data_IF_742251316195
#
_entry.id   IF_742251316195
#
_cell.length_a   1.000
_cell.length_b   1.000
_cell.length_c   1.000
_cell.angle_alpha   90.00
_cell.angle_beta   90.00
_cell.angle_gamma   90.00
#
_symmetry.space_group_name_H-M   'P 1'
#
loop_
_entity.id
_entity.type
_entity.pdbx_description
1 polymer ?
#
# COMPACT_ATOMS: atom_id res chain seq x y z
N UNK A 1 4.52 -0.89 20.10
CA UNK A 1 3.01 -1.29 19.11
C UNK A 1 2.38 -0.47 18.56
N UNK A 2 2.23 -1.61 17.25
CA UNK A 2 1.07 -0.78 16.25
C UNK A 2 -0.60 -0.64 16.79
N UNK A 3 -1.30 0.13 16.95
CA UNK A 3 -2.76 0.10 16.93
C UNK A 3 -3.57 -0.08 15.35
N UNK A 4 -2.90 0.85 14.91
CA UNK A 4 -3.75 1.62 13.65
C UNK A 4 -2.46 1.19 12.31
N UNK A 5 -3.62 0.60 11.64
CA UNK A 5 -2.79 0.03 10.27
C UNK A 5 -3.59 0.55 9.01
N UNK A 6 -3.15 1.76 8.13
CA UNK A 6 -3.89 1.72 6.92
C UNK A 6 -3.35 1.06 5.58
N UNK A 7 -4.44 0.11 5.19
CA UNK A 7 -4.54 -0.53 4.44
C UNK A 7 -4.76 0.15 2.54
N UNK A 8 -3.81 0.30 2.14
CA UNK A 8 -4.27 0.79 0.74
C UNK A 8 -3.95 -0.34 -0.30
N UNK A 9 -5.07 -0.86 -1.22
CA UNK A 9 -5.56 -1.47 -2.03
C UNK A 9 -4.83 -0.79 -3.58
N UNK A 10 -3.85 -0.70 -4.07
CA UNK A 10 -3.45 -0.56 -5.40
C UNK A 10 -3.22 -1.58 -6.56
N UNK A 11 -3.83 -0.82 -7.93
CA UNK A 11 -3.67 -1.80 -9.23
C UNK A 11 -3.30 -1.09 -9.71
N UNK A 12 -2.04 -0.79 -10.47
CA UNK A 12 -1.83 0.01 -11.84
C UNK A 12 -2.49 1.82 -11.40
N UNK A 13 -2.22 2.16 -9.97
CA UNK A 13 -2.41 3.61 -9.77
C UNK A 13 -1.50 4.33 -9.76
N UNK A 14 0.04 4.32 -10.28
CA UNK A 14 1.05 4.82 -10.10
C UNK A 14 0.24 6.70 -10.03
N UNK A 15 -0.16 6.86 -10.50
CA UNK A 15 -0.80 8.35 -10.98
C UNK A 15 -1.55 8.56 -9.72
N UNK A 16 -2.40 8.17 -8.70
CA UNK A 16 -2.51 8.11 -7.91
C UNK A 16 -1.88 8.03 -6.59
N UNK A 17 -1.20 7.17 -6.98
CA UNK A 17 0.08 6.88 -5.55
C UNK A 17 0.63 8.42 -5.61
N UNK A 18 1.62 8.56 -6.39
CA UNK A 18 2.32 9.89 -6.43
C UNK A 18 1.19 11.00 -5.76
N UNK A 19 0.09 11.39 -6.44
CA UNK A 19 -0.32 12.68 -5.54
C UNK A 19 -1.15 12.33 -4.04
N UNK A 20 -1.19 11.27 -3.75
CA UNK A 20 -1.95 11.61 -1.89
C UNK A 20 -0.63 10.55 -1.08
N UNK A 21 0.59 9.76 -1.80
CA UNK A 21 1.26 8.61 -1.06
C UNK A 21 1.94 10.05 -0.15
N UNK A 22 2.45 10.94 -0.32
CA UNK A 22 3.38 11.88 0.20
C UNK A 22 2.16 12.29 1.64
N UNK A 23 1.25 12.28 1.28
CA UNK A 23 0.41 13.22 2.39
C UNK A 23 -0.10 11.80 2.78
N UNK A 24 -0.67 11.28 2.73
CA UNK A 24 -0.92 9.92 4.10
C UNK A 24 0.30 9.67 4.86
N UNK A 25 1.36 9.34 4.29
CA UNK A 25 2.45 9.13 5.03
C UNK A 25 2.72 10.16 6.09
N UNK A 26 2.68 11.91 5.62
CA UNK A 26 2.86 12.97 6.15
C UNK A 26 1.43 12.73 7.88
N UNK A 27 0.54 12.29 7.60
CA UNK A 27 -0.60 12.40 8.42
C UNK A 27 -0.19 10.82 9.14
N UNK A 28 0.28 9.96 8.48
CA UNK A 28 0.39 8.64 9.69
C UNK A 28 1.80 8.88 10.34
N UNK A 29 2.59 9.86 10.33
CA UNK A 29 4.12 9.99 10.93
C UNK A 29 3.37 10.10 12.36
N UNK A 30 2.93 9.33 12.93
CA UNK A 30 2.83 9.17 14.57
C UNK A 30 2.75 7.80 15.00
N UNK A 31 3.31 7.79 16.22
CA UNK A 31 3.15 6.56 16.89
C UNK A 31 2.15 5.44 16.94
N UNK A 32 2.34 4.30 16.63
CA UNK A 32 1.03 3.56 16.31
C UNK A 32 0.89 2.94 15.19
N UNK A 33 0.84 4.04 14.39
CA UNK A 33 0.25 4.00 12.90
C UNK A 33 1.02 3.30 11.73
N UNK A 34 0.71 2.35 11.43
CA UNK A 34 1.14 1.90 10.10
C UNK A 34 0.74 1.95 8.44
N UNK A 35 1.44 2.56 7.48
CA UNK A 35 0.66 2.39 6.49
C UNK A 35 1.47 1.16 5.45
N UNK A 36 0.27 0.59 5.05
CA UNK A 36 0.62 -0.77 4.17
C UNK A 36 -0.01 -0.40 2.81
N UNK A 37 0.62 -0.95 1.57
CA UNK A 37 0.19 -0.65 0.16
C UNK A 37 -0.30 -2.30 0.05
N UNK A 38 -1.40 -2.77 -0.46
CA UNK A 38 -1.43 -4.20 -0.86
C UNK A 38 -1.33 -4.00 -2.61
N UNK A 39 -0.14 -4.34 -3.11
CA UNK A 39 0.05 -4.10 -4.43
C UNK A 39 -0.70 -5.60 -5.26
N UNK A 40 -1.85 -5.31 -6.17
CA UNK A 40 -2.33 -6.16 -6.53
C UNK A 40 -2.20 -6.49 -7.86
N UNK A 41 -1.10 -7.10 -8.27
CA UNK A 41 -0.27 -7.47 -9.09
C UNK A 41 -0.21 -6.12 -10.10
N UNK A 42 0.55 -5.26 -9.91
CA UNK A 42 0.21 -4.10 -10.89
C UNK A 42 1.60 -4.52 -12.55
N UNK A 43 1.07 -3.65 -13.36
CA UNK A 43 1.98 -3.54 -13.98
C UNK A 43 2.30 -2.44 -14.52
N UNK A 44 2.53 -1.55 -14.22
CA UNK A 44 2.98 -0.51 -13.93
C UNK A 44 3.77 0.12 -13.21
N UNK A 45 4.69 1.35 -12.93
CA UNK A 45 5.10 1.69 -12.00
C UNK A 45 5.09 1.80 -10.09
N UNK A 46 3.91 1.22 -10.25
CA UNK A 46 3.32 1.01 -9.18
C UNK A 46 4.46 0.71 -7.59
N UNK A 47 4.82 -0.33 -8.24
CA UNK A 47 5.54 -0.91 -7.06
C UNK A 47 7.04 -0.30 -6.90
N UNK A 48 7.74 -0.18 -8.15
CA UNK A 48 9.28 0.67 -8.01
C UNK A 48 9.09 1.99 -7.36
N UNK A 49 7.96 2.91 -7.64
CA UNK A 49 7.77 4.23 -7.00
C UNK A 49 8.01 4.02 -5.85
N UNK A 50 7.20 2.52 -4.84
CA UNK A 50 6.68 2.96 -3.47
C UNK A 50 7.99 2.55 -3.12
N UNK A 51 8.36 1.73 -3.56
CA UNK A 51 10.23 1.38 -3.06
C UNK A 51 11.38 2.06 -2.94
N UNK A 52 11.13 2.97 -4.24
CA UNK A 52 12.40 4.05 -4.27
C UNK A 52 11.70 5.24 -3.14
N UNK A 53 10.49 5.77 -3.13
CA UNK A 53 10.32 6.48 -2.26
C UNK A 53 9.69 6.80 -1.24
N UNK A 54 9.13 5.67 -0.96
CA UNK A 54 8.73 5.58 0.26
C UNK A 54 8.98 4.11 1.15
N UNK A 55 10.51 3.56 1.45
CA UNK A 55 10.78 2.36 1.59
C UNK A 55 9.97 1.73 3.16
N UNK A 56 10.02 2.67 3.95
CA UNK A 56 9.44 2.67 5.34
C UNK A 56 7.94 1.85 5.08
N UNK A 57 7.05 1.97 3.82
CA UNK A 57 5.63 1.58 3.91
C UNK A 57 5.72 -0.01 3.81
N UNK A 58 5.36 -0.50 4.44
CA UNK A 58 5.09 -1.86 4.39
C UNK A 58 4.35 -2.00 3.17
N UNK A 59 4.57 -3.41 2.04
CA UNK A 59 4.91 -3.58 0.38
C UNK A 59 3.98 -5.15 0.87
N UNK A 60 2.59 -5.04 0.66
CA UNK A 60 2.57 -6.64 -0.21
C UNK A 60 2.09 -6.56 -1.34
N UNK A 61 2.89 -7.87 -1.95
CA UNK A 61 2.48 -8.46 -3.34
C UNK A 61 2.03 -9.09 -3.40
N UNK A 62 0.80 -9.03 -3.87
CA UNK A 62 -0.04 -10.04 -4.13
C UNK A 62 0.28 -10.99 -5.60
N UNK A 63 0.36 -11.96 -5.85
CA UNK A 63 0.57 -13.04 -7.09
C UNK A 63 -0.33 -12.77 -8.57
N UNK A 64 -1.57 -12.45 -8.19
CA UNK A 64 -2.64 -11.89 -9.61
C UNK A 64 -3.05 -11.17 -8.75
N UNK A 65 -4.03 -10.07 -9.41
CA UNK A 65 -5.38 -9.34 -9.27
C UNK A 65 -6.57 -10.33 -9.33
N UNK A 66 -6.96 -10.02 -7.95
CA UNK A 66 -7.90 -10.60 -6.97
C UNK A 66 -8.93 -9.74 -7.22
N UNK A 67 -9.07 -8.41 -7.99
CA UNK A 67 -10.15 -7.98 -7.78
C UNK A 67 -10.26 -7.13 -6.63
N UNK A 68 -10.92 -6.17 -6.37
CA UNK A 68 -11.05 -5.38 -4.97
C UNK A 68 -11.59 -5.78 -3.51
N UNK A 69 -12.35 -6.93 -3.41
CA UNK A 69 -12.84 -7.11 -2.24
C UNK A 69 -11.75 -8.65 -2.13
N UNK A 70 -11.73 -9.45 -2.94
CA UNK A 70 -10.73 -10.37 -2.64
C UNK A 70 -9.14 -9.68 -2.32
N UNK A 71 -8.50 -8.90 -3.35
CA UNK A 71 -7.57 -8.11 -2.74
C UNK A 71 -7.54 -7.64 -1.58
N UNK A 72 -8.02 -7.35 -0.74
CA UNK A 72 -8.60 -6.62 0.52
C UNK A 72 -8.20 -7.96 1.47
N UNK A 73 -9.07 -8.86 1.46
CA UNK A 73 -9.38 -10.34 1.88
C UNK A 73 -7.98 -10.97 2.24
N UNK A 74 -6.96 -10.97 1.38
CA UNK A 74 -5.85 -11.52 0.87
C UNK A 74 -4.83 -10.70 1.61
N UNK A 75 -4.80 -9.57 1.45
CA UNK A 75 -4.10 -8.20 2.11
C UNK A 75 -3.86 -8.38 3.68
N UNK A 76 -5.63 -8.03 3.98
CA UNK A 76 -5.72 -7.91 5.44
C UNK A 76 -5.55 -9.22 6.36
N UNK A 77 -4.94 -10.37 5.49
CA UNK A 77 -4.79 -12.01 6.31
C UNK A 77 -2.94 -11.69 6.68
N UNK A 78 -2.39 -10.42 5.70
CA UNK A 78 -0.84 -10.73 6.26
C UNK A 78 -0.71 -9.22 6.68
N UNK A 79 -1.73 -8.34 7.36
CA UNK A 79 -1.85 -7.78 8.22
C UNK A 79 -1.91 -8.06 9.90
#
# INVERSE_FOLDING_TARGET
MKKVSIVILNWNGVGMLQKFMPKVVEYSAMEGVEVCVADNASTDESVSYLQSNFPNVRLILLDKNYGFAEGYNRALQQV
#
